data_IF_199871046609
#
_entry.id   IF_199871046609
#
_cell.length_a   1.000
_cell.length_b   1.000
_cell.length_c   1.000
_cell.angle_alpha   90.00
_cell.angle_beta   90.00
_cell.angle_gamma   90.00
#
_symmetry.space_group_name_H-M   'P 1'
#
loop_
_entity.id
_entity.type
_entity.pdbx_description
1 polymer ?
#
# COMPACT_ATOMS: atom_id res chain seq x y z
N UNK A 1 -62.39 36.88 -25.49
CA UNK A 1 -64.17 36.84 -25.59
C UNK A 1 -63.96 35.09 -26.09
N UNK A 2 -64.94 34.19 -24.53
CA UNK A 2 -65.01 33.05 -24.64
C UNK A 2 -64.01 32.15 -24.11
N UNK A 3 -63.49 31.31 -23.01
CA UNK A 3 -64.27 30.41 -22.56
C UNK A 3 -64.63 29.36 -23.49
N UNK A 4 -63.86 27.86 -23.17
CA UNK A 4 -64.69 26.73 -22.91
C UNK A 4 -63.83 25.57 -22.52
N UNK A 5 -64.33 25.36 -21.00
CA UNK A 5 -63.77 23.71 -20.79
C UNK A 5 -63.41 22.79 -21.90
N UNK A 6 -62.55 21.55 -21.43
CA UNK A 6 -62.45 20.40 -21.19
C UNK A 6 -61.67 19.43 -20.47
N UNK A 7 -62.33 18.89 -19.15
CA UNK A 7 -62.05 18.34 -18.90
C UNK A 7 -61.62 16.30 -19.48
N UNK A 8 -60.11 16.12 -19.38
CA UNK A 8 -59.63 14.65 -19.36
C UNK A 8 -58.95 13.99 -18.57
N UNK A 9 -59.93 13.57 -17.52
CA UNK A 9 -58.96 12.52 -16.34
C UNK A 9 -58.33 11.38 -17.39
N UNK A 10 -57.42 11.19 -16.80
CA UNK A 10 -55.66 10.41 -17.23
C UNK A 10 -55.46 9.70 -16.14
N UNK A 11 -56.21 8.43 -16.10
CA UNK A 11 -55.96 7.28 -15.31
C UNK A 11 -54.30 7.05 -15.26
N UNK A 12 -53.55 7.37 -14.63
CA UNK A 12 -51.88 7.39 -14.39
C UNK A 12 -51.49 6.72 -13.59
N UNK A 13 -50.94 5.29 -13.78
CA UNK A 13 -50.48 4.17 -13.08
C UNK A 13 -49.64 4.61 -12.24
N UNK A 14 -49.81 4.18 -10.68
CA UNK A 14 -48.88 4.23 -9.38
C UNK A 14 -47.74 3.08 -10.35
N UNK A 15 -46.44 3.30 -10.37
CA UNK A 15 -45.24 2.41 -9.92
C UNK A 15 -44.92 2.46 -8.87
N UNK A 16 -45.66 1.42 -8.46
CA UNK A 16 -44.61 1.03 -6.63
C UNK A 16 -43.27 1.26 -6.89
N UNK A 17 -42.33 1.94 -6.57
CA UNK A 17 -40.99 2.09 -5.90
C UNK A 17 -40.83 1.06 -5.36
N UNK A 18 -40.14 -0.29 -5.26
CA UNK A 18 -39.77 -1.01 -4.54
C UNK A 18 -38.02 -0.29 -4.34
N UNK A 19 -37.84 1.01 -3.32
CA UNK A 19 -37.39 1.39 -2.67
C UNK A 19 -36.26 0.02 -1.91
N UNK A 20 -35.03 -0.43 -2.52
CA UNK A 20 -34.17 -1.07 -2.42
C UNK A 20 -33.06 -0.61 -1.81
N UNK A 21 -33.02 0.09 -0.68
CA UNK A 21 -32.31 0.85 0.46
C UNK A 21 -30.76 0.00 0.10
N UNK A 22 -30.01 1.11 -0.27
CA UNK A 22 -28.43 0.19 -0.67
C UNK A 22 -27.74 -0.27 0.89
N UNK A 23 -26.79 -1.58 0.61
CA UNK A 23 -26.48 -1.88 1.81
C UNK A 23 -25.35 -1.34 2.07
N UNK A 24 -25.91 -0.61 3.72
CA UNK A 24 -25.28 0.29 4.21
C UNK A 24 -23.62 -0.91 4.60
N UNK A 25 -22.68 -0.67 3.63
CA UNK A 25 -21.51 -0.84 3.90
C UNK A 25 -21.26 0.15 5.55
N UNK A 26 -21.15 -0.83 6.53
CA UNK A 26 -20.64 -0.10 7.92
C UNK A 26 -19.13 0.37 7.67
N UNK A 27 -19.27 1.13 7.45
CA UNK A 27 -17.58 1.59 7.52
C UNK A 27 -17.03 1.35 9.17
N UNK A 28 -16.48 0.00 9.51
CA UNK A 28 -15.70 -0.42 10.29
C UNK A 28 -15.13 0.24 10.62
N UNK A 29 -14.82 1.52 11.93
CA UNK A 29 -13.62 2.33 11.85
C UNK A 29 -13.03 1.30 12.40
N UNK A 30 -12.06 0.61 11.97
CA UNK A 30 -10.74 -0.40 12.65
C UNK A 30 -10.31 0.77 12.45
N UNK A 31 -9.80 0.72 14.23
CA UNK A 31 -8.65 1.25 15.33
C UNK A 31 -7.20 1.30 14.36
N UNK A 32 -6.52 2.13 14.13
CA UNK A 32 -5.19 2.12 13.77
C UNK A 32 -4.09 0.93 14.26
N UNK A 33 -4.27 0.04 13.46
CA UNK A 33 -3.79 -1.06 13.34
C UNK A 33 -2.06 -0.84 13.98
N UNK A 34 -1.41 -0.42 15.28
CA UNK A 34 -0.09 -0.35 15.88
C UNK A 34 0.57 -1.54 15.36
N UNK A 35 0.95 -1.63 13.97
CA UNK A 35 1.74 -2.72 13.47
C UNK A 35 3.22 -2.25 13.02
N UNK A 36 3.51 -3.33 13.77
CA UNK A 36 4.95 -2.97 13.98
C UNK A 36 5.96 -4.01 12.41
N UNK A 37 6.79 -3.94 12.36
CA UNK A 37 7.62 -4.90 11.31
C UNK A 37 9.32 -4.41 11.62
N UNK A 38 9.50 -5.30 12.62
CA UNK A 38 11.16 -5.49 12.75
C UNK A 38 12.22 -6.08 11.81
N UNK A 39 13.56 -5.69 11.63
CA UNK A 39 13.90 -6.18 10.14
C UNK A 39 15.36 -6.26 11.17
N UNK A 40 16.16 -7.24 10.30
CA UNK A 40 18.27 -7.08 10.70
C UNK A 40 18.26 -8.19 9.44
N UNK A 41 19.60 -7.83 9.09
CA UNK A 41 20.35 -8.13 7.67
C UNK A 41 22.06 -7.92 8.24
N UNK A 42 21.70 -9.37 9.38
CA UNK A 42 23.98 -8.64 9.54
C UNK A 42 24.82 -9.05 8.55
N UNK A 43 24.36 -10.17 7.73
CA UNK A 43 25.62 -9.94 6.56
C UNK A 43 25.24 -8.98 5.48
N UNK A 44 26.06 -8.61 4.77
CA UNK A 44 26.20 -8.08 3.50
C UNK A 44 25.44 -8.81 2.44
N UNK A 45 24.55 -8.14 1.62
CA UNK A 45 23.94 -8.52 0.45
C UNK A 45 24.24 -7.55 -0.61
N UNK A 46 24.09 -8.34 -2.09
CA UNK A 46 24.60 -7.47 -2.96
C UNK A 46 23.24 -7.68 -4.00
N UNK A 47 23.03 -6.78 -4.92
CA UNK A 47 21.89 -6.90 -5.86
C UNK A 47 22.43 -5.85 -7.01
N UNK A 48 22.56 -7.24 -8.21
CA UNK A 48 22.78 -6.38 -9.32
C UNK A 48 21.44 -6.11 -9.98
N UNK A 49 21.73 -4.68 -10.20
CA UNK A 49 20.57 -3.98 -11.28
C UNK A 49 20.85 -3.19 -12.47
N UNK A 50 20.35 -3.50 -13.67
CA UNK A 50 20.49 -2.75 -15.06
C UNK A 50 19.74 -1.37 -15.15
N UNK A 51 18.72 -1.66 -14.12
CA UNK A 51 17.89 0.03 -14.15
C UNK A 51 18.72 0.79 -12.97
N UNK A 52 19.67 1.95 -13.76
CA UNK A 52 20.06 3.17 -12.71
C UNK A 52 19.03 3.54 -11.45
N UNK A 53 17.62 4.00 -12.19
CA UNK A 53 16.44 4.63 -11.58
C UNK A 53 15.87 3.80 -10.42
N UNK A 54 15.80 2.34 -10.69
CA UNK A 54 15.59 1.21 -9.72
C UNK A 54 16.57 0.80 -8.84
N UNK A 55 18.13 0.89 -9.09
CA UNK A 55 19.23 0.93 -7.81
C UNK A 55 19.24 2.06 -7.44
N UNK A 56 19.05 3.35 -8.02
CA UNK A 56 18.95 4.30 -6.84
C UNK A 56 18.00 4.89 -5.92
N UNK A 57 16.76 4.01 -6.67
CA UNK A 57 15.60 3.87 -5.80
C UNK A 57 15.61 3.35 -4.23
N UNK A 58 15.84 1.45 -5.03
CA UNK A 58 16.31 0.91 -3.76
C UNK A 58 18.03 1.28 -2.75
N UNK A 59 18.60 1.74 -3.26
CA UNK A 59 19.69 2.19 -2.33
C UNK A 59 18.92 3.46 -1.33
N UNK A 60 18.16 4.03 -1.95
CA UNK A 60 17.06 5.53 -1.11
C UNK A 60 16.57 4.71 -0.20
N UNK A 61 15.94 3.44 -0.47
CA UNK A 61 14.82 3.23 0.50
C UNK A 61 15.60 2.49 1.46
N UNK A 62 16.84 1.92 1.44
CA UNK A 62 17.48 1.01 2.43
C UNK A 62 18.47 2.16 3.24
N UNK A 63 18.28 2.99 3.10
CA UNK A 63 19.30 4.13 3.50
C UNK A 63 18.35 4.76 4.53
N UNK A 64 16.88 4.72 3.86
CA UNK A 64 15.90 5.78 4.88
C UNK A 64 15.55 4.67 5.81
N UNK A 65 15.70 3.07 5.30
CA UNK A 65 15.39 2.22 6.24
C UNK A 65 16.54 1.78 7.42
N UNK A 66 17.62 2.94 7.51
CA UNK A 66 18.58 3.22 8.52
C UNK A 66 19.85 1.97 8.04
N UNK A 67 20.08 1.19 7.09
CA UNK A 67 20.69 0.44 6.60
C UNK A 67 21.91 0.81 6.41
N UNK A 68 22.95 0.46 6.12
CA UNK A 68 24.32 0.50 5.78
C UNK A 68 24.26 0.15 4.05
N UNK A 69 24.70 1.21 3.15
CA UNK A 69 24.71 1.01 1.82
C UNK A 69 25.79 1.10 1.02
N UNK A 70 26.21 0.92 0.09
CA UNK A 70 27.48 1.11 -0.74
C UNK A 70 26.82 0.60 -2.31
N UNK A 71 27.21 1.31 -2.93
CA UNK A 71 27.06 1.57 -4.33
C UNK A 71 27.72 1.23 -5.11
N UNK A 72 27.90 0.34 -6.50
CA UNK A 72 29.54 0.74 -7.32
C UNK A 72 28.75 0.36 -8.71
N UNK A 73 29.02 1.60 -9.82
CA UNK A 73 28.80 1.16 -11.09
C UNK A 73 29.91 1.00 -12.48
N UNK A 74 29.04 0.21 -12.61
CA UNK A 74 30.53 -1.24 -13.76
C UNK A 74 29.77 -1.26 -14.85
N UNK A 75 30.48 -1.29 -15.82
CA UNK A 75 29.44 -2.23 -17.67
C UNK A 75 28.72 -2.22 -17.40
N UNK A 76 27.66 -0.68 -17.11
CA UNK A 76 26.41 -0.37 -17.75
C UNK A 76 25.12 -0.35 -16.87
N UNK A 77 25.92 -1.44 -15.75
CA UNK A 77 25.00 -1.73 -14.28
C UNK A 77 25.29 -1.20 -12.84
N UNK A 78 24.40 -1.00 -12.16
CA UNK A 78 24.59 -0.44 -10.93
C UNK A 78 24.89 -1.91 -10.02
N UNK A 79 25.47 -1.92 -8.71
CA UNK A 79 25.66 -3.06 -8.00
C UNK A 79 24.80 -1.69 -6.23
N UNK A 80 23.81 -2.48 -5.43
CA UNK A 80 23.27 -2.48 -4.17
C UNK A 80 23.83 -3.33 -3.75
N UNK A 81 25.12 -3.03 -2.59
CA UNK A 81 25.52 -3.50 -1.09
C UNK A 81 25.01 -3.18 -0.21
N UNK A 82 24.29 -4.34 0.75
CA UNK A 82 23.67 -3.55 1.64
C UNK A 82 23.54 -4.65 3.01
N UNK A 83 23.45 -3.54 4.56
CA UNK A 83 23.33 -4.79 5.23
C UNK A 83 22.52 -3.59 6.17
N UNK A 84 21.95 -4.32 7.37
CA UNK A 84 21.28 -3.71 8.80
C UNK A 84 22.28 -4.78 9.80
N UNK A 85 22.82 -4.04 10.71
CA UNK A 85 23.50 -4.96 11.64
C UNK A 85 22.59 -5.14 12.92
N UNK A 86 22.32 -3.85 13.27
CA UNK A 86 20.84 -4.07 14.50
C UNK A 86 19.39 -4.03 13.64
N UNK A 87 18.85 -4.55 15.15
CA UNK A 87 17.50 -4.39 14.90
C UNK A 87 16.92 -2.79 14.62
N UNK A 88 16.00 -3.11 13.72
CA UNK A 88 15.38 -1.99 13.33
C UNK A 88 13.59 -2.43 12.97
N UNK A 89 13.01 -1.11 13.37
CA UNK A 89 11.71 -1.41 13.52
C UNK A 89 10.78 -0.15 12.54
N UNK A 90 10.04 -0.60 12.13
CA UNK A 90 9.19 0.23 11.46
C UNK A 90 7.15 0.15 11.45
N UNK A 91 7.28 1.19 12.25
CA UNK A 91 5.88 1.25 12.37
C UNK A 91 4.59 2.14 11.61
N UNK A 92 3.94 0.96 11.61
CA UNK A 92 2.75 1.25 10.28
C UNK A 92 1.68 1.20 11.02
N UNK A 93 0.91 2.00 10.19
CA UNK A 93 -1.17 2.12 10.69
C UNK A 93 -1.97 0.92 9.61
N UNK A 94 -1.39 0.16 9.20
CA UNK A 94 -2.34 -0.91 8.49
C UNK A 94 -1.63 -1.97 8.25
N UNK A 95 -2.37 -3.43 8.35
CA UNK A 95 -1.70 -4.56 8.25
C UNK A 95 -0.99 -5.12 6.95
N UNK A 96 -1.95 -4.39 6.17
CA UNK A 96 -2.21 -4.09 4.83
C UNK A 96 -0.38 -4.09 4.19
N UNK A 97 -0.09 -2.80 4.96
CA UNK A 97 1.28 -2.24 4.47
C UNK A 97 2.25 -2.87 5.07
N UNK A 98 2.21 -3.21 6.35
CA UNK A 98 3.03 -4.40 7.20
C UNK A 98 3.53 -5.50 6.02
N UNK A 99 2.36 -6.42 5.84
CA UNK A 99 2.69 -7.58 5.03
C UNK A 99 3.62 -6.78 3.52
N UNK A 100 2.89 -6.14 3.60
CA UNK A 100 4.09 -5.58 1.80
C UNK A 100 5.05 -5.18 2.12
N UNK A 101 5.90 -4.60 3.57
CA UNK A 101 7.09 -3.91 4.16
C UNK A 101 7.68 -5.67 4.44
N UNK A 102 6.98 -6.62 5.17
CA UNK A 102 7.63 -7.84 4.91
C UNK A 102 8.16 -8.63 4.20
N UNK A 103 7.10 -8.90 3.15
CA UNK A 103 7.28 -9.29 2.14
C UNK A 103 8.54 -8.95 1.28
N UNK A 104 8.88 -7.57 0.81
CA UNK A 104 9.60 -6.70 0.44
C UNK A 104 11.26 -6.88 1.27
N UNK A 105 11.06 -6.89 2.49
CA UNK A 105 12.28 -7.17 3.20
C UNK A 105 12.80 -8.68 2.92
N UNK A 106 12.02 -9.66 3.11
CA UNK A 106 12.46 -10.81 3.01
C UNK A 106 12.32 -11.06 1.28
N UNK A 107 12.50 -10.05 0.25
CA UNK A 107 12.86 -10.12 -0.84
C UNK A 107 14.20 -9.86 -0.82
N UNK A 108 14.48 -9.22 -0.09
CA UNK A 108 16.19 -8.81 0.22
C UNK A 108 17.38 -9.11 1.28
N UNK A 109 16.20 -10.98 1.44
CA UNK A 109 16.80 -11.67 2.62
C UNK A 109 17.24 -11.01 3.75
N UNK A 110 16.80 -10.09 4.68
CA UNK A 110 16.29 -9.57 5.72
C UNK A 110 15.49 -10.51 6.33
N UNK A 111 16.10 -11.06 7.67
CA UNK A 111 15.34 -11.37 9.03
C UNK A 111 14.58 -10.58 9.56
N UNK A 112 12.55 -11.04 9.12
CA UNK A 112 11.54 -10.11 9.65
C UNK A 112 10.79 -10.72 10.79
N UNK A 113 10.35 -9.70 11.86
CA UNK A 113 9.27 -10.40 12.62
C UNK A 113 8.06 -9.09 12.91
N UNK A 114 6.94 -9.39 12.74
CA UNK A 114 5.65 -8.70 12.51
C UNK A 114 4.97 -8.68 14.22
N UNK A 115 4.94 -7.70 14.55
CA UNK A 115 4.19 -7.57 15.68
C UNK A 115 2.73 -6.84 15.45
N UNK A 116 1.41 -7.23 15.98
CA UNK A 116 0.02 -6.42 16.07
C UNK A 116 0.38 -5.68 17.37
#
# INVERSE_FOLDING_TARGET
MFRMFMIAIALTLLPTAVSAAPPQHAAATTAPANEVVRYQLKEWKAKHIHDAKKADTIAKTLKKLGCEVKTDQHNGHMDVKYRCPEWHELKLNSHDDAHKWEKWLKEFHFTTEHKH
#
